data_IF_001230624324
#
_entry.id   IF_001230624324
#
_cell.length_a   1.000
_cell.length_b   1.000
_cell.length_c   1.000
_cell.angle_alpha   90.00
_cell.angle_beta   90.00
_cell.angle_gamma   90.00
#
_symmetry.space_group_name_H-M   'P 1'
#
loop_
_entity.id
_entity.type
_entity.pdbx_description
1 polymer ?
#
# COMPACT_ATOMS: atom_id res chain seq x y z
N UNK A 1 -3.22 17.09 -32.34
CA UNK A 1 -2.82 17.22 -31.21
C UNK A 1 -3.75 16.73 -30.00
N UNK A 2 -5.26 16.22 -30.24
CA UNK A 2 -6.03 15.47 -29.87
C UNK A 2 -5.50 14.27 -29.62
N UNK A 3 -5.14 13.26 -30.68
CA UNK A 3 -4.33 11.97 -30.50
C UNK A 3 -3.85 12.01 -29.42
N UNK A 4 -2.95 12.85 -29.46
CA UNK A 4 -1.55 12.29 -28.65
C UNK A 4 -1.86 13.17 -26.84
N UNK A 5 -2.66 13.35 -26.95
CA UNK A 5 -3.37 14.03 -25.17
C UNK A 5 -4.08 12.65 -25.04
N UNK A 6 -4.53 11.95 -25.90
CA UNK A 6 -5.71 10.60 -25.61
C UNK A 6 -5.03 9.59 -25.35
N UNK A 7 -4.10 9.41 -25.72
CA UNK A 7 -2.66 8.21 -25.84
C UNK A 7 -2.08 8.74 -24.41
N UNK A 8 -1.68 9.70 -23.82
CA UNK A 8 -1.14 10.09 -22.55
C UNK A 8 -1.90 9.74 -21.28
N UNK A 9 -3.45 10.19 -21.62
CA UNK A 9 -3.86 10.29 -20.57
C UNK A 9 -4.13 8.58 -20.31
N UNK A 10 -4.81 7.80 -21.72
CA UNK A 10 -4.68 6.02 -21.62
C UNK A 10 -3.66 5.77 -20.96
N UNK A 11 -2.29 6.09 -21.13
CA UNK A 11 -1.48 5.87 -20.51
C UNK A 11 -0.93 5.85 -18.88
N UNK A 12 -1.66 7.41 -18.44
CA UNK A 12 -1.24 7.53 -17.09
C UNK A 12 -2.70 6.66 -16.16
N UNK A 13 -3.65 6.32 -16.71
CA UNK A 13 -4.76 5.41 -17.06
C UNK A 13 -3.89 4.15 -16.41
N UNK A 14 -3.55 3.27 -16.84
CA UNK A 14 -2.99 2.31 -17.45
C UNK A 14 -1.89 1.96 -16.73
N UNK A 15 -0.86 2.65 -15.73
CA UNK A 15 -0.51 2.95 -14.97
C UNK A 15 -0.18 3.08 -13.46
N UNK A 16 -1.54 2.99 -12.95
CA UNK A 16 -1.77 3.63 -11.61
C UNK A 16 -1.97 2.06 -10.94
N UNK A 17 -0.96 1.93 -9.91
CA UNK A 17 -0.69 0.83 -9.54
C UNK A 17 -1.92 -0.08 -8.61
N UNK A 18 -1.79 -1.17 -8.78
CA UNK A 18 -2.86 -2.31 -7.76
C UNK A 18 -2.33 -2.54 -6.50
N UNK A 19 -3.51 -2.72 -5.62
CA UNK A 19 -3.57 -2.98 -4.08
C UNK A 19 -2.17 -3.77 -4.18
N UNK A 20 -2.44 -5.17 -4.78
CA UNK A 20 -0.87 -6.20 -4.53
C UNK A 20 0.56 -5.28 -4.93
N UNK A 21 0.63 -3.99 -5.68
CA UNK A 21 2.03 -3.44 -5.99
C UNK A 21 2.22 -3.01 -4.63
N UNK A 22 0.73 -2.09 -3.94
CA UNK A 22 1.20 -1.51 -2.48
C UNK A 22 1.63 -2.75 -2.18
N UNK A 23 1.06 -3.28 -1.45
CA UNK A 23 1.26 -4.18 -0.75
C UNK A 23 2.75 -5.45 -0.85
N UNK A 24 2.95 -5.46 -1.55
CA UNK A 24 4.38 -6.04 -2.23
C UNK A 24 5.61 -4.51 -1.81
N UNK A 25 5.27 -3.45 -2.25
CA UNK A 25 6.29 -2.24 -1.31
C UNK A 25 6.09 -2.01 -0.39
N UNK A 26 4.91 -1.93 0.34
CA UNK A 26 4.87 -1.98 1.71
C UNK A 26 5.59 -3.55 2.44
N UNK A 27 5.65 -4.45 2.25
CA UNK A 27 6.44 -5.46 2.73
C UNK A 27 7.66 -5.34 2.34
N UNK A 28 7.98 -5.09 1.12
CA UNK A 28 9.70 -5.18 1.15
C UNK A 28 10.65 -3.56 1.74
N UNK A 29 9.59 -2.79 2.02
CA UNK A 29 9.82 -1.46 2.62
C UNK A 29 10.25 -1.75 4.63
N UNK A 30 9.41 -2.65 4.22
CA UNK A 30 9.20 -2.97 6.11
C UNK A 30 9.60 -4.17 6.57
N UNK A 31 10.30 -4.78 5.48
CA UNK A 31 10.96 -6.24 5.77
C UNK A 31 9.82 -7.23 6.24
N UNK A 32 8.43 -7.10 5.69
CA UNK A 32 7.49 -8.15 6.13
C UNK A 32 7.94 -8.98 4.99
N UNK A 33 8.02 -10.34 5.88
CA UNK A 33 7.73 -12.06 5.48
C UNK A 33 7.02 -12.53 5.84
N UNK A 34 5.66 -13.38 4.72
CA UNK A 34 4.50 -14.07 5.58
C UNK A 34 5.44 -15.78 5.03
N UNK A 35 5.26 -16.49 5.81
CA UNK A 35 5.93 -17.93 6.23
C UNK A 35 4.47 -18.70 5.59
N UNK A 36 4.42 -20.13 5.25
CA UNK A 36 3.43 -21.07 5.58
C UNK A 36 4.09 -21.36 7.35
N UNK A 37 2.97 -21.64 7.96
CA UNK A 37 2.75 -22.21 8.62
C UNK A 37 1.38 -23.45 9.16
N UNK A 38 1.81 -24.33 9.01
CA UNK A 38 0.67 -25.82 9.29
C UNK A 38 -0.41 -25.84 10.01
N UNK A 39 -0.65 -24.70 11.35
CA UNK A 39 -0.95 -24.58 12.27
C UNK A 39 -1.94 -23.59 12.05
N UNK A 40 -1.89 -22.21 11.65
CA UNK A 40 -2.37 -20.96 11.32
C UNK A 40 -2.73 -20.81 10.15
N UNK A 41 -1.98 -21.34 9.28
CA UNK A 41 -1.96 -20.90 7.57
C UNK A 41 -0.55 -19.96 7.28
N UNK A 42 -1.19 -18.55 6.51
CA UNK A 42 0.31 -17.91 6.01
C UNK A 42 0.33 -16.99 7.44
N UNK A 43 1.57 -17.34 8.03
CA UNK A 43 1.92 -16.10 9.23
C UNK A 43 2.90 -14.97 8.74
N UNK A 44 2.49 -13.77 9.12
CA UNK A 44 3.42 -12.78 8.47
C UNK A 44 4.38 -12.07 9.68
N UNK A 45 5.58 -11.52 9.47
CA UNK A 45 6.92 -11.26 10.58
C UNK A 45 6.81 -10.12 9.95
N UNK A 46 7.06 -8.99 10.52
CA UNK A 46 8.43 -7.69 10.53
C UNK A 46 9.42 -7.25 11.69
N UNK A 47 10.38 -7.36 11.90
CA UNK A 47 11.55 -7.50 12.51
C UNK A 47 11.27 -8.25 13.64
N UNK A 48 10.84 -9.65 13.21
CA UNK A 48 11.08 -10.59 14.09
C UNK A 48 9.95 -10.98 14.75
N UNK A 49 8.95 -10.11 14.77
CA UNK A 49 6.99 -9.99 15.25
C UNK A 49 6.26 -10.30 14.53
N UNK A 50 5.32 -11.25 15.19
CA UNK A 50 4.74 -11.97 14.61
C UNK A 50 3.80 -10.89 14.16
N UNK A 51 2.81 -10.47 13.11
CA UNK A 51 1.75 -9.89 12.53
C UNK A 51 0.59 -10.50 12.89
N UNK A 52 -0.42 -10.43 13.79
CA UNK A 52 -1.46 -11.56 14.21
C UNK A 52 -2.70 -10.15 12.87
N UNK A 53 -2.90 -9.20 13.06
CA UNK A 53 -4.19 -8.73 12.25
C UNK A 53 -3.35 -7.89 11.29
N UNK A 54 -3.85 -7.79 10.33
CA UNK A 54 -3.68 -6.51 8.63
C UNK A 54 -5.35 -6.06 8.53
N UNK A 55 -4.89 -4.85 8.38
CA UNK A 55 -6.56 -4.13 8.29
C UNK A 55 -5.85 -2.53 7.28
N UNK A 56 -7.14 -2.00 6.77
CA UNK A 56 -7.54 -1.13 6.61
C UNK A 56 -7.97 -0.86 5.03
N UNK A 57 -7.38 0.48 4.29
CA UNK A 57 -7.94 0.90 2.98
C UNK A 57 -7.26 1.25 2.08
N UNK A 58 -7.75 0.60 0.41
CA UNK A 58 -7.53 0.83 -0.37
C UNK A 58 -7.89 1.52 -1.26
N UNK A 59 -7.66 2.68 -1.53
CA UNK A 59 -8.23 3.73 -2.65
C UNK A 59 -7.69 3.66 -4.23
N UNK A 60 -8.59 3.79 -5.06
CA UNK A 60 -8.25 4.37 -6.25
C UNK A 60 -8.84 4.91 -6.99
N UNK A 61 -8.45 5.71 -7.50
CA UNK A 61 -8.89 7.13 -8.15
C UNK A 61 -8.47 6.90 -9.98
N UNK A 62 -9.04 7.76 -10.70
CA UNK A 62 -8.61 7.45 -12.30
C UNK A 62 -6.99 7.87 -12.43
N UNK A 63 -6.18 9.10 -11.57
CA UNK A 63 -4.76 8.91 -12.33
C UNK A 63 -3.59 8.44 -11.06
N UNK A 64 -4.34 8.24 -9.77
CA UNK A 64 -3.61 7.88 -8.70
C UNK A 64 -4.15 6.56 -7.44
N UNK A 65 -3.63 6.23 -6.45
CA UNK A 65 -4.53 5.11 -5.26
C UNK A 65 -3.37 5.33 -4.09
N UNK A 66 -3.86 5.43 -3.14
CA UNK A 66 -3.65 5.66 -2.03
C UNK A 66 -3.65 4.33 -1.11
N UNK A 67 -3.21 4.13 -0.13
CA UNK A 67 -3.11 2.74 0.43
C UNK A 67 -2.67 3.12 1.91
N UNK A 68 -3.77 2.53 3.19
CA UNK A 68 -3.65 2.66 4.77
C UNK A 68 -3.75 1.37 4.93
N UNK A 69 -2.66 0.74 5.44
CA UNK A 69 -2.46 -0.64 6.45
C UNK A 69 -2.03 -0.61 7.60
N UNK A 70 -2.84 -0.78 8.34
CA UNK A 70 -2.60 -0.87 9.96
C UNK A 70 -2.33 -2.57 10.28
N UNK A 71 -1.17 -2.28 10.83
CA UNK A 71 -0.07 -4.13 11.32
C UNK A 71 -0.50 -3.76 13.16
N UNK A 72 -1.18 -5.21 13.35
CA UNK A 72 -0.94 -5.43 14.83
C UNK A 72 -0.35 -6.30 14.79
N UNK A 73 0.79 -6.20 15.94
CA UNK A 73 1.57 -7.09 16.10
C UNK A 73 0.97 -8.01 17.46
N UNK A 74 1.95 -8.72 17.96
CA UNK A 74 1.47 -9.79 19.43
C UNK A 74 1.61 -9.28 20.40
N UNK A 75 2.63 -8.44 20.35
CA UNK A 75 2.61 -7.61 21.66
C UNK A 75 1.43 -6.27 21.88
N UNK A 76 1.16 -6.10 20.86
CA UNK A 76 -0.72 -4.91 20.95
C UNK A 76 -0.14 -3.48 20.00
N UNK A 77 1.24 -3.40 19.87
CA UNK A 77 1.39 -2.58 19.05
C UNK A 77 1.30 -2.88 17.35
N UNK A 78 0.50 -1.61 16.92
CA UNK A 78 -0.01 -0.93 15.58
C UNK A 78 0.95 0.08 14.57
N UNK A 79 1.52 -0.86 13.77
CA UNK A 79 2.12 0.24 12.89
C UNK A 79 1.04 0.40 11.94
N UNK A 80 0.95 1.96 11.60
CA UNK A 80 0.20 2.23 10.44
C UNK A 80 1.07 2.83 9.79
N UNK A 81 0.85 2.43 8.18
CA UNK A 81 1.60 2.57 6.91
C UNK A 81 0.88 3.15 5.64
N UNK A 82 0.98 4.73 5.80
CA UNK A 82 0.48 5.38 4.25
C UNK A 82 1.41 4.82 2.85
N UNK A 83 0.80 4.80 1.73
CA UNK A 83 1.38 4.82 0.64
C UNK A 83 0.87 5.23 -0.13
N UNK A 84 1.45 6.18 -0.90
CA UNK A 84 0.43 6.84 -2.05
C UNK A 84 0.89 6.37 -3.37
N UNK A 85 0.32 5.98 -4.47
CA UNK A 85 0.77 5.34 -5.52
C UNK A 85 0.59 6.59 -6.76
N UNK A 86 1.26 6.95 -8.25
CA UNK A 86 0.77 7.81 -9.38
C UNK A 86 1.30 7.21 -10.37
N UNK A 87 1.34 7.18 -11.64
CA UNK A 87 2.03 6.81 -12.49
C UNK A 87 3.26 5.75 -12.34
N UNK A 88 2.74 4.27 -11.75
CA UNK A 88 3.32 3.42 -11.46
C UNK A 88 4.26 3.57 -10.15
N UNK A 89 4.43 4.72 -9.97
CA UNK A 89 5.08 4.95 -8.47
C UNK A 89 5.14 4.99 -7.36
N UNK A 90 5.55 4.51 -6.19
CA UNK A 90 4.81 4.21 -5.21
C UNK A 90 6.11 4.94 -3.99
N UNK A 91 5.42 5.81 -2.98
CA UNK A 91 5.98 6.87 -2.23
C UNK A 91 5.04 6.29 -0.28
N UNK A 92 5.88 6.55 0.19
CA UNK A 92 5.00 6.18 1.96
C UNK A 92 5.39 7.36 2.13
N UNK A 93 4.35 7.91 2.20
CA UNK A 93 3.96 9.09 3.52
C UNK A 93 3.77 9.01 4.84
N UNK A 94 3.74 10.30 4.94
CA UNK A 94 4.09 10.70 6.62
C UNK A 94 2.70 11.01 7.13
N UNK A 95 2.17 11.56 7.91
CA UNK A 95 1.37 12.19 8.39
C UNK A 95 1.27 13.49 8.12
N UNK A 96 0.13 13.81 7.84
CA UNK A 96 0.17 15.56 7.34
C UNK A 96 -1.23 15.76 6.60
N UNK A 97 -0.81 17.18 6.38
CA UNK A 97 -2.14 18.12 5.49
C UNK A 97 -2.65 17.27 4.32
N UNK A 98 -1.85 16.37 3.47
CA UNK A 98 -2.45 15.77 1.89
C UNK A 98 -2.86 14.18 2.36
N UNK A 99 -2.39 13.68 3.22
CA UNK A 99 -3.00 12.40 3.54
C UNK A 99 -4.60 12.70 4.28
N UNK A 100 -4.44 13.44 5.33
CA UNK A 100 -5.53 14.21 6.21
C UNK A 100 -7.01 14.70 5.46
N UNK A 101 -6.58 15.41 4.71
CA UNK A 101 -7.58 16.24 3.62
C UNK A 101 -7.71 15.23 1.81
N UNK A 102 -6.68 14.98 1.62
CA UNK A 102 -7.04 14.34 0.04
C UNK A 102 -7.28 13.27 -0.23
N UNK A 103 -6.22 12.19 0.53
CA UNK A 103 -5.99 11.09 0.30
C UNK A 103 -7.29 9.33 1.12
N UNK A 104 -7.17 10.17 2.50
CA UNK A 104 -7.98 9.92 3.28
C UNK A 104 -9.19 9.80 3.18
#
# INVERSE_FOLDING_TARGET
>A
MTIGVVVIVSLMFATVPSEGRFDRFIAKKHGIVCKPDFEFGHVCYADEKVIQSKSGHFRRSYLHASSERNYKFENGEIITTRTFGVFGLLFEMRDGFWWEHVFN
#
